data_IF_258277366113
#
_entry.id   IF_258277366113
#
_cell.length_a   1.000
_cell.length_b   1.000
_cell.length_c   1.000
_cell.angle_alpha   90.00
_cell.angle_beta   90.00
_cell.angle_gamma   90.00
#
_symmetry.space_group_name_H-M   'P 1'
#
loop_
_entity.id
_entity.type
_entity.pdbx_description
1 polymer ?
2 polymer ?
3 water ?
#
loop_
_entity_poly.entity_id
_entity_poly.type
_entity_poly.pdbx_seq_one_letter_code
_entity_poly.pdbx_strand_id
2 'polydeoxyribonucleotide' '(DT)(DC)(DA)(DA)(DG)(DG)(DG)(DT)(DC)(DC)(DT)(DA)(DG)(DG)(DA)(DC)(DC)(DC)(DT)' ?
#
# COMPACT_ATOMS: atom_id res chain seq x y z
N UNK A 26 25.89 -2.70 -8.98
CA UNK A 26 24.84 -1.77 -8.57
C UNK A 26 23.47 -2.23 -9.04
N UNK A 27 23.38 -3.46 -9.52
CA UNK A 27 22.12 -4.02 -10.00
C UNK A 27 21.24 -4.41 -8.82
N UNK A 28 19.93 -4.20 -8.97
CA UNK A 28 18.98 -4.49 -7.92
C UNK A 28 17.85 -5.37 -8.43
N UNK A 29 17.38 -6.28 -7.59
CA UNK A 29 16.22 -7.11 -7.86
C UNK A 29 15.19 -6.82 -6.78
N UNK A 30 14.03 -6.29 -7.17
CA UNK A 30 13.00 -5.85 -6.26
C UNK A 30 11.72 -6.60 -6.58
N UNK A 31 10.95 -6.96 -5.56
CA UNK A 31 9.64 -7.56 -5.74
C UNK A 31 8.60 -6.66 -5.09
N UNK A 32 7.50 -6.42 -5.80
CA UNK A 32 6.33 -5.75 -5.27
C UNK A 32 5.25 -6.79 -5.06
N UNK A 33 4.80 -6.96 -3.82
CA UNK A 33 3.77 -7.92 -3.48
C UNK A 33 2.47 -7.16 -3.22
N UNK A 34 1.41 -7.57 -3.92
CA UNK A 34 0.15 -6.82 -3.94
C UNK A 34 -0.99 -7.81 -3.79
N UNK A 35 -1.51 -7.93 -2.58
CA UNK A 35 -2.56 -8.90 -2.31
C UNK A 35 -3.86 -8.45 -2.96
N UNK A 36 -4.60 -9.42 -3.51
CA UNK A 36 -5.88 -9.14 -4.14
C UNK A 36 -6.93 -8.82 -3.10
N UNK A 37 -7.75 -7.80 -3.38
CA UNK A 37 -8.87 -7.39 -2.54
C UNK A 37 -8.67 -7.81 -1.10
N UNK A 38 -7.66 -7.22 -0.44
CA UNK A 38 -7.20 -7.72 0.85
C UNK A 38 -8.35 -7.84 1.86
N UNK A 39 -9.09 -6.74 2.07
CA UNK A 39 -10.17 -6.77 3.06
C UNK A 39 -11.12 -7.93 2.80
N UNK A 40 -11.56 -8.07 1.54
CA UNK A 40 -12.43 -9.18 1.18
C UNK A 40 -11.81 -10.52 1.55
N UNK A 41 -10.54 -10.72 1.20
CA UNK A 41 -9.87 -11.97 1.53
C UNK A 41 -9.97 -12.28 3.02
N UNK A 42 -9.75 -11.27 3.87
CA UNK A 42 -9.80 -11.49 5.31
C UNK A 42 -11.21 -11.87 5.74
N UNK A 43 -12.22 -11.18 5.21
CA UNK A 43 -13.59 -11.50 5.58
C UNK A 43 -14.00 -12.86 5.07
N UNK A 44 -13.66 -13.17 3.80
CA UNK A 44 -13.98 -14.47 3.24
C UNK A 44 -13.32 -15.60 4.03
N UNK A 45 -12.20 -15.31 4.71
CA UNK A 45 -11.60 -16.32 5.57
C UNK A 45 -12.43 -16.52 6.83
N UNK A 46 -12.87 -15.42 7.44
CA UNK A 46 -13.67 -15.48 8.67
C UNK A 46 -14.90 -16.35 8.47
N UNK A 47 -15.82 -15.91 7.61
CA UNK A 47 -17.06 -16.62 7.31
C UNK A 47 -16.93 -17.25 5.93
N UNK A 48 -16.39 -18.48 5.83
CA UNK A 48 -16.21 -19.10 4.51
C UNK A 48 -17.45 -19.06 3.62
N UNK A 49 -18.63 -18.94 4.22
CA UNK A 49 -19.84 -18.90 3.40
C UNK A 49 -19.82 -17.72 2.44
N UNK A 50 -19.10 -16.64 2.76
CA UNK A 50 -19.12 -15.45 1.92
C UNK A 50 -18.47 -15.67 0.56
N UNK A 51 -17.67 -16.72 0.39
CA UNK A 51 -17.08 -17.02 -0.91
C UNK A 51 -18.18 -17.37 -1.90
N UNK A 52 -17.79 -17.66 -3.14
CA UNK A 52 -18.74 -18.03 -4.19
C UNK A 52 -19.56 -16.84 -4.67
N UNK A 53 -20.31 -16.20 -3.76
CA UNK A 53 -21.20 -15.10 -4.08
C UNK A 53 -20.45 -13.76 -4.01
N UNK A 54 -20.90 -12.75 -4.75
CA UNK A 54 -20.19 -11.47 -4.73
C UNK A 54 -20.21 -10.85 -3.33
N UNK A 55 -19.11 -10.21 -2.98
CA UNK A 55 -18.91 -9.72 -1.61
C UNK A 55 -18.34 -8.33 -1.66
N UNK A 56 -18.99 -7.40 -0.97
CA UNK A 56 -18.49 -6.05 -0.80
C UNK A 56 -18.13 -5.81 0.69
N UNK A 57 -17.05 -5.07 0.89
CA UNK A 57 -16.68 -4.59 2.22
C UNK A 57 -16.96 -3.09 2.22
N UNK A 58 -17.83 -2.66 3.14
CA UNK A 58 -18.34 -1.30 3.10
C UNK A 58 -17.84 -0.47 4.27
N UNK A 59 -17.62 0.82 4.02
CA UNK A 59 -17.19 1.78 5.06
C UNK A 59 -18.15 2.94 4.86
N UNK A 60 -19.15 3.07 5.72
CA UNK A 60 -20.19 4.11 5.57
C UNK A 60 -20.91 3.81 4.25
N UNK A 61 -21.04 4.79 3.33
CA UNK A 61 -21.80 4.62 2.07
C UNK A 61 -20.83 4.33 0.95
N UNK A 62 -19.87 3.42 1.15
CA UNK A 62 -18.83 3.16 0.12
C UNK A 62 -18.23 1.74 0.18
N UNK A 63 -18.45 0.93 -0.85
CA UNK A 63 -17.86 -0.44 -0.91
C UNK A 63 -16.37 -0.25 -1.24
N UNK A 64 -15.48 -0.35 -0.25
CA UNK A 64 -14.07 -0.08 -0.48
C UNK A 64 -13.38 -1.27 -1.15
N UNK A 65 -13.88 -2.48 -0.92
CA UNK A 65 -13.24 -3.67 -1.46
C UNK A 65 -14.30 -4.70 -1.78
N UNK A 66 -14.03 -5.51 -2.82
CA UNK A 66 -14.96 -6.56 -3.23
C UNK A 66 -14.16 -7.72 -3.78
N UNK A 67 -14.70 -8.93 -3.62
CA UNK A 67 -14.09 -10.12 -4.18
C UNK A 67 -14.26 -10.13 -5.70
N UNK A 68 -13.51 -11.01 -6.36
CA UNK A 68 -13.50 -11.03 -7.82
C UNK A 68 -14.91 -11.11 -8.38
N UNK A 69 -15.72 -12.02 -7.85
CA UNK A 69 -17.10 -12.18 -8.32
C UNK A 69 -17.79 -10.83 -8.43
N UNK A 70 -17.87 -10.12 -7.32
CA UNK A 70 -18.51 -8.79 -7.28
C UNK A 70 -17.89 -7.91 -8.37
N UNK A 71 -16.56 -7.94 -8.52
CA UNK A 71 -15.85 -7.07 -9.48
C UNK A 71 -16.25 -7.42 -10.91
N UNK A 72 -16.58 -8.69 -11.17
CA UNK A 72 -17.04 -9.14 -12.52
C UNK A 72 -18.41 -8.50 -12.78
N UNK A 73 -19.26 -8.39 -11.75
CA UNK A 73 -20.60 -7.82 -11.87
C UNK A 73 -20.59 -6.31 -11.97
N UNK A 74 -19.42 -5.67 -11.87
CA UNK A 74 -19.32 -4.23 -12.02
C UNK A 74 -19.06 -3.47 -10.74
N UNK A 75 -18.90 -4.15 -9.60
CA UNK A 75 -18.59 -3.47 -8.36
C UNK A 75 -17.14 -2.97 -8.44
N UNK A 76 -16.98 -1.65 -8.44
CA UNK A 76 -15.67 -1.03 -8.61
C UNK A 76 -15.14 -0.50 -7.28
N UNK A 77 -13.82 -0.32 -7.23
CA UNK A 77 -13.17 0.20 -6.03
C UNK A 77 -13.84 1.50 -5.59
N UNK A 78 -14.31 1.50 -4.33
CA UNK A 78 -14.99 2.66 -3.73
C UNK A 78 -16.20 3.07 -4.59
N UNK A 79 -17.23 2.23 -4.51
CA UNK A 79 -18.48 2.42 -5.23
C UNK A 79 -19.61 2.50 -4.21
N UNK A 80 -20.50 3.49 -4.39
CA UNK A 80 -21.63 3.66 -3.49
C UNK A 80 -22.33 2.34 -3.25
N UNK A 81 -22.76 2.12 -2.00
CA UNK A 81 -23.54 0.92 -1.68
C UNK A 81 -24.82 0.88 -2.50
N UNK A 82 -25.22 2.01 -3.10
CA UNK A 82 -26.35 2.01 -4.00
C UNK A 82 -25.94 1.57 -5.41
N UNK A 83 -25.03 2.31 -6.03
CA UNK A 83 -24.50 1.89 -7.33
C UNK A 83 -24.00 0.45 -7.28
N UNK A 84 -23.48 0.02 -6.13
CA UNK A 84 -23.10 -1.38 -5.96
C UNK A 84 -24.31 -2.28 -6.12
N UNK A 85 -25.41 -1.95 -5.43
CA UNK A 85 -26.63 -2.74 -5.49
C UNK A 85 -27.43 -2.48 -6.77
N UNK A 86 -26.91 -1.69 -7.70
CA UNK A 86 -27.56 -1.45 -8.98
C UNK A 86 -27.00 -2.33 -10.09
N UNK A 87 -25.67 -2.35 -10.24
CA UNK A 87 -25.06 -3.34 -11.12
C UNK A 87 -25.10 -4.73 -10.50
N UNK A 88 -25.33 -4.82 -9.18
CA UNK A 88 -25.10 -6.03 -8.41
C UNK A 88 -26.06 -6.18 -7.25
N UNK A 89 -27.38 -6.06 -7.47
CA UNK A 89 -28.33 -6.28 -6.37
C UNK A 89 -27.99 -7.43 -5.44
N UNK A 90 -27.42 -8.52 -5.96
CA UNK A 90 -26.89 -9.60 -5.08
C UNK A 90 -25.49 -9.12 -4.68
N UNK A 91 -25.25 -8.79 -3.41
CA UNK A 91 -23.95 -8.17 -2.99
C UNK A 91 -23.41 -8.72 -1.67
N UNK A 92 -24.26 -9.24 -0.79
CA UNK A 92 -23.83 -9.79 0.51
C UNK A 92 -22.76 -8.85 1.10
N UNK A 93 -23.12 -7.60 1.38
CA UNK A 93 -22.18 -6.60 1.92
C UNK A 93 -21.76 -6.98 3.35
N UNK A 94 -20.63 -6.44 3.83
CA UNK A 94 -19.99 -6.78 5.10
C UNK A 94 -19.24 -5.55 5.59
N UNK A 95 -19.45 -5.20 6.85
CA UNK A 95 -18.86 -3.97 7.37
C UNK A 95 -17.37 -4.12 7.64
N UNK A 96 -16.61 -3.10 7.25
CA UNK A 96 -15.17 -3.10 7.44
C UNK A 96 -14.61 -1.80 7.95
N UNK A 97 -15.35 -1.13 8.84
CA UNK A 97 -14.87 0.11 9.43
C UNK A 97 -13.85 -0.12 10.53
N UNK A 98 -13.85 -1.31 11.14
CA UNK A 98 -12.86 -1.69 12.14
C UNK A 98 -11.75 -2.44 11.42
N UNK A 99 -10.58 -1.81 11.31
CA UNK A 99 -9.48 -2.38 10.55
C UNK A 99 -8.60 -3.33 11.37
N UNK A 100 -8.99 -3.63 12.61
CA UNK A 100 -8.12 -4.42 13.48
C UNK A 100 -7.70 -5.71 12.81
N UNK A 101 -8.65 -6.49 12.28
CA UNK A 101 -8.30 -7.79 11.75
C UNK A 101 -7.47 -7.67 10.47
N UNK A 102 -7.76 -6.66 9.64
CA UNK A 102 -6.94 -6.41 8.46
C UNK A 102 -5.53 -5.99 8.85
N UNK A 103 -5.43 -5.04 9.79
CA UNK A 103 -4.13 -4.56 10.23
C UNK A 103 -3.27 -5.70 10.77
N UNK A 104 -3.89 -6.63 11.51
CA UNK A 104 -3.14 -7.74 12.07
C UNK A 104 -2.63 -8.67 10.98
N UNK A 105 -3.47 -8.99 9.99
CA UNK A 105 -3.01 -9.84 8.91
C UNK A 105 -1.98 -9.13 8.04
N UNK A 106 -2.17 -7.83 7.81
CA UNK A 106 -1.17 -7.05 7.08
C UNK A 106 0.22 -7.28 7.64
N UNK A 107 0.36 -7.22 8.97
CA UNK A 107 1.68 -7.36 9.58
C UNK A 107 2.13 -8.81 9.58
N UNK A 108 1.20 -9.77 9.64
CA UNK A 108 1.59 -11.16 9.47
C UNK A 108 2.20 -11.40 8.10
N UNK A 109 1.74 -10.66 7.08
CA UNK A 109 2.28 -10.83 5.73
C UNK A 109 3.63 -10.16 5.61
N UNK A 110 3.77 -8.95 6.16
CA UNK A 110 5.07 -8.28 6.15
C UNK A 110 6.11 -9.09 6.89
N UNK A 111 5.72 -9.71 8.02
CA UNK A 111 6.67 -10.49 8.79
C UNK A 111 7.08 -11.76 8.05
N UNK A 112 6.13 -12.41 7.39
CA UNK A 112 6.48 -13.56 6.55
C UNK A 112 7.52 -13.16 5.51
N UNK A 113 7.35 -12.00 4.88
CA UNK A 113 8.32 -11.55 3.89
C UNK A 113 9.63 -11.13 4.52
N UNK A 114 9.58 -10.53 5.73
CA UNK A 114 10.81 -10.20 6.43
C UNK A 114 11.65 -11.44 6.68
N UNK A 115 11.01 -12.60 6.86
CA UNK A 115 11.75 -13.84 7.01
C UNK A 115 12.56 -14.19 5.77
N UNK A 116 12.04 -13.84 4.59
CA UNK A 116 12.79 -14.08 3.35
C UNK A 116 14.02 -13.19 3.29
N UNK A 117 13.84 -11.88 3.47
CA UNK A 117 14.92 -10.91 3.50
C UNK A 117 14.45 -9.78 4.41
N UNK A 118 15.28 -9.31 5.32
CA UNK A 118 14.76 -8.41 6.39
C UNK A 118 14.28 -7.06 5.89
N UNK A 119 14.66 -6.64 4.69
CA UNK A 119 14.46 -5.27 4.24
C UNK A 119 13.16 -5.23 3.45
N UNK A 120 12.06 -4.98 4.15
CA UNK A 120 10.72 -4.95 3.55
C UNK A 120 10.09 -3.60 3.84
N UNK A 121 9.56 -2.96 2.81
CA UNK A 121 8.88 -1.69 2.92
C UNK A 121 7.38 -1.89 2.74
N UNK A 122 6.61 -1.42 3.71
CA UNK A 122 5.16 -1.47 3.63
C UNK A 122 4.64 -0.23 2.90
N UNK A 123 3.65 -0.44 2.02
CA UNK A 123 2.91 0.63 1.37
C UNK A 123 1.44 0.33 1.60
N UNK A 124 0.81 1.06 2.49
CA UNK A 124 -0.54 0.68 2.86
C UNK A 124 -0.53 -0.71 3.50
N UNK A 125 -1.74 -1.26 3.61
CA UNK A 125 -1.91 -2.50 4.34
C UNK A 125 -1.59 -3.73 3.48
N UNK A 126 -1.80 -3.65 2.16
CA UNK A 126 -1.78 -4.86 1.33
C UNK A 126 -0.64 -4.88 0.31
N UNK A 127 0.30 -3.95 0.38
CA UNK A 127 1.42 -3.93 -0.55
C UNK A 127 2.73 -3.89 0.21
N UNK A 128 3.72 -4.64 -0.29
CA UNK A 128 5.04 -4.70 0.29
C UNK A 128 6.08 -4.71 -0.81
N UNK A 129 7.17 -3.98 -0.60
CA UNK A 129 8.37 -4.10 -1.42
C UNK A 129 9.42 -4.88 -0.65
N UNK A 130 10.14 -5.75 -1.34
CA UNK A 130 11.30 -6.43 -0.77
C UNK A 130 12.48 -6.26 -1.72
N UNK A 131 13.65 -5.99 -1.18
CA UNK A 131 14.89 -5.96 -1.94
C UNK A 131 15.49 -7.36 -1.90
N UNK A 132 15.44 -8.05 -3.03
CA UNK A 132 15.91 -9.42 -3.14
C UNK A 132 17.35 -9.51 -3.60
N UNK A 133 18.06 -8.39 -3.68
CA UNK A 133 19.37 -8.37 -4.31
C UNK A 133 20.36 -9.27 -3.58
N UNK A 134 20.61 -8.97 -2.29
CA UNK A 134 21.53 -9.81 -1.52
C UNK A 134 21.14 -11.28 -1.59
N UNK A 135 19.83 -11.55 -1.65
CA UNK A 135 19.35 -12.93 -1.64
C UNK A 135 19.51 -13.60 -2.99
N UNK A 136 19.21 -12.89 -4.07
CA UNK A 136 19.40 -13.45 -5.41
C UNK A 136 20.88 -13.77 -5.63
N UNK A 137 21.76 -12.85 -5.27
CA UNK A 137 23.20 -13.07 -5.46
C UNK A 137 23.67 -14.29 -4.69
N UNK A 138 23.18 -14.47 -3.46
CA UNK A 138 23.57 -15.65 -2.68
C UNK A 138 23.13 -16.93 -3.39
N UNK A 139 21.92 -16.96 -3.92
CA UNK A 139 21.43 -18.16 -4.57
C UNK A 139 22.21 -18.48 -5.84
N UNK A 140 22.92 -17.51 -6.41
CA UNK A 140 23.67 -17.76 -7.63
C UNK A 140 25.03 -18.37 -7.34
N UNK A 141 25.77 -17.79 -6.39
CA UNK A 141 27.07 -18.37 -6.03
C UNK A 141 26.95 -19.78 -5.48
N UNK A 142 25.77 -20.17 -4.99
CA UNK A 142 25.53 -21.55 -4.60
C UNK A 142 25.13 -22.42 -5.78
N UNK A 143 24.51 -21.83 -6.79
CA UNK A 143 24.11 -22.53 -8.01
C UNK A 143 25.34 -22.93 -8.81
N UNK A 144 25.16 -23.93 -9.66
CA UNK A 144 26.26 -24.53 -10.41
C UNK A 144 26.21 -24.12 -11.87
N UNK A 145 27.35 -24.31 -12.56
CA UNK A 145 27.50 -23.86 -13.93
C UNK A 145 26.37 -24.38 -14.82
N UNK A 146 26.17 -25.70 -14.83
CA UNK A 146 25.19 -26.28 -15.73
C UNK A 146 23.79 -25.77 -15.44
N UNK A 147 23.50 -25.43 -14.18
CA UNK A 147 22.17 -24.94 -13.82
C UNK A 147 21.85 -23.64 -14.54
N UNK A 148 22.86 -22.77 -14.69
CA UNK A 148 22.61 -21.44 -15.26
C UNK A 148 21.73 -21.51 -16.50
N UNK A 149 21.98 -22.47 -17.38
CA UNK A 149 21.14 -22.64 -18.54
C UNK A 149 19.78 -23.26 -18.21
N UNK A 150 19.69 -23.99 -17.09
CA UNK A 150 18.43 -24.58 -16.67
C UNK A 150 17.56 -23.62 -15.87
N UNK A 151 17.98 -22.37 -15.69
CA UNK A 151 17.17 -21.42 -14.97
C UNK A 151 15.88 -21.15 -15.75
N UNK A 152 14.76 -21.13 -15.04
CA UNK A 152 13.46 -20.88 -15.65
C UNK A 152 12.77 -19.76 -14.89
N UNK A 153 11.79 -19.16 -15.54
CA UNK A 153 10.98 -18.12 -14.93
C UNK A 153 9.80 -18.76 -14.23
N UNK A 154 9.42 -18.21 -13.09
CA UNK A 154 8.18 -18.56 -12.42
C UNK A 154 7.16 -17.47 -12.74
N UNK A 155 6.07 -17.85 -13.39
CA UNK A 155 5.04 -16.90 -13.77
C UNK A 155 5.23 -16.37 -15.17
N UNK A 156 4.68 -15.18 -15.39
CA UNK A 156 4.69 -14.54 -16.69
C UNK A 156 5.95 -13.69 -16.86
N UNK A 157 6.34 -13.50 -18.12
CA UNK A 157 7.36 -12.53 -18.50
C UNK A 157 6.64 -11.39 -19.20
N UNK A 158 6.89 -10.15 -18.75
CA UNK A 158 6.15 -9.02 -19.30
C UNK A 158 6.39 -8.92 -20.80
N UNK A 159 5.32 -8.64 -21.54
CA UNK A 159 5.38 -8.48 -22.99
C UNK A 159 5.96 -9.73 -23.66
N UNK A 160 5.81 -10.89 -23.02
CA UNK A 160 6.29 -12.15 -23.56
C UNK A 160 7.74 -12.05 -24.02
N UNK A 161 8.52 -11.18 -23.39
CA UNK A 161 9.86 -10.93 -23.89
C UNK A 161 10.69 -12.19 -23.83
N UNK A 162 11.63 -12.31 -24.77
CA UNK A 162 12.47 -13.50 -24.86
C UNK A 162 13.60 -13.43 -23.84
N UNK A 163 13.83 -14.55 -23.16
CA UNK A 163 14.89 -14.62 -22.18
C UNK A 163 16.22 -14.91 -22.88
N UNK A 164 17.26 -14.23 -22.43
CA UNK A 164 18.63 -14.49 -22.88
C UNK A 164 19.42 -14.99 -21.68
N UNK A 165 19.72 -16.28 -21.67
CA UNK A 165 20.29 -16.94 -20.50
C UNK A 165 21.76 -16.59 -20.27
N UNK A 166 22.37 -15.82 -21.16
CA UNK A 166 23.70 -15.26 -20.92
C UNK A 166 23.65 -13.79 -20.50
N UNK A 167 22.45 -13.21 -20.44
CA UNK A 167 22.28 -11.88 -19.86
C UNK A 167 22.23 -12.03 -18.34
N UNK A 168 23.27 -11.56 -17.65
CA UNK A 168 23.30 -11.72 -16.20
C UNK A 168 22.07 -11.08 -15.56
N UNK A 169 21.52 -10.05 -16.19
CA UNK A 169 20.36 -9.37 -15.61
C UNK A 169 19.07 -10.16 -15.80
N UNK A 170 18.95 -10.90 -16.91
CA UNK A 170 17.80 -11.79 -17.07
C UNK A 170 17.84 -12.91 -16.03
N UNK A 171 19.03 -13.46 -15.78
CA UNK A 171 19.15 -14.58 -14.85
C UNK A 171 18.78 -14.14 -13.43
N UNK A 172 19.27 -12.97 -13.00
CA UNK A 172 18.94 -12.51 -11.66
C UNK A 172 17.46 -12.23 -11.50
N UNK A 173 16.85 -11.59 -12.51
CA UNK A 173 15.42 -11.32 -12.44
C UNK A 173 14.60 -12.60 -12.46
N UNK A 174 15.13 -13.67 -13.06
CA UNK A 174 14.42 -14.94 -13.06
C UNK A 174 14.54 -15.63 -11.71
N UNK A 175 15.72 -15.61 -11.10
CA UNK A 175 15.84 -16.04 -9.72
C UNK A 175 14.90 -15.22 -8.84
N UNK A 176 14.85 -13.90 -9.08
CA UNK A 176 13.88 -13.07 -8.38
C UNK A 176 12.46 -13.58 -8.53
N UNK A 177 12.09 -14.02 -9.73
CA UNK A 177 10.76 -14.57 -9.93
C UNK A 177 10.56 -15.87 -9.18
N UNK A 178 11.63 -16.65 -9.00
CA UNK A 178 11.53 -17.89 -8.23
C UNK A 178 11.31 -17.59 -6.75
N UNK A 179 12.01 -16.59 -6.21
CA UNK A 179 11.78 -16.18 -4.83
C UNK A 179 10.38 -15.62 -4.69
N UNK A 180 9.93 -14.81 -5.66
CA UNK A 180 8.60 -14.24 -5.59
C UNK A 180 7.54 -15.34 -5.51
N UNK A 181 7.68 -16.39 -6.31
CA UNK A 181 6.72 -17.48 -6.27
C UNK A 181 6.79 -18.24 -4.95
N UNK A 182 7.98 -18.33 -4.35
CA UNK A 182 8.08 -18.96 -3.03
C UNK A 182 7.36 -18.14 -1.97
N UNK A 183 7.50 -16.82 -2.01
CA UNK A 183 6.76 -15.97 -1.08
C UNK A 183 5.26 -16.17 -1.25
N UNK A 184 4.78 -16.11 -2.49
CA UNK A 184 3.34 -16.22 -2.72
C UNK A 184 2.82 -17.58 -2.28
N UNK A 185 3.61 -18.65 -2.50
CA UNK A 185 3.21 -19.97 -2.02
C UNK A 185 3.16 -19.99 -0.49
N UNK A 186 4.10 -19.31 0.16
CA UNK A 186 4.12 -19.29 1.62
C UNK A 186 3.00 -18.42 2.18
N UNK A 187 2.67 -17.33 1.49
CA UNK A 187 1.53 -16.53 1.93
C UNK A 187 0.25 -17.33 1.88
N UNK A 188 0.08 -18.14 0.83
CA UNK A 188 -1.09 -19.00 0.77
C UNK A 188 -1.02 -20.10 1.81
N UNK A 189 0.08 -20.85 1.82
CA UNK A 189 0.17 -22.03 2.68
C UNK A 189 0.08 -21.66 4.16
N UNK A 190 0.70 -20.54 4.55
CA UNK A 190 0.82 -20.19 5.95
C UNK A 190 -0.22 -19.19 6.43
N UNK A 191 -0.83 -18.42 5.53
CA UNK A 191 -1.83 -17.44 5.90
C UNK A 191 -3.09 -17.52 5.06
N UNK A 192 -3.14 -18.41 4.06
CA UNK A 192 -4.33 -18.55 3.26
C UNK A 192 -4.63 -17.39 2.34
N UNK A 193 -3.61 -16.60 2.01
CA UNK A 193 -3.79 -15.37 1.24
C UNK A 193 -3.22 -15.54 -0.15
N UNK A 194 -4.01 -15.15 -1.15
CA UNK A 194 -3.51 -15.02 -2.51
C UNK A 194 -3.07 -13.58 -2.76
N UNK A 195 -2.28 -13.39 -3.80
CA UNK A 195 -1.79 -12.07 -4.12
C UNK A 195 -0.92 -12.13 -5.36
N UNK A 196 -0.56 -10.94 -5.85
CA UNK A 196 0.25 -10.80 -7.04
C UNK A 196 1.65 -10.37 -6.65
N UNK A 197 2.58 -10.56 -7.58
CA UNK A 197 3.97 -10.17 -7.39
C UNK A 197 4.52 -9.64 -8.70
N UNK A 198 5.35 -8.60 -8.61
CA UNK A 198 6.03 -8.07 -9.76
C UNK A 198 7.52 -7.93 -9.49
N UNK A 199 8.35 -8.45 -10.38
CA UNK A 199 9.79 -8.48 -10.20
C UNK A 199 10.42 -7.55 -11.23
N UNK A 200 11.21 -6.59 -10.77
CA UNK A 200 11.83 -5.60 -11.63
C UNK A 200 13.12 -5.14 -10.99
N UNK A 201 13.73 -4.09 -11.56
CA UNK A 201 15.03 -3.61 -11.11
C UNK A 201 14.93 -2.36 -10.23
N UNK A 202 13.73 -1.85 -9.98
CA UNK A 202 13.52 -0.79 -9.01
C UNK A 202 12.08 -0.86 -8.51
N UNK A 203 11.76 0.02 -7.56
CA UNK A 203 10.45 -0.03 -6.93
C UNK A 203 9.34 0.35 -7.91
N UNK A 204 9.55 1.43 -8.67
CA UNK A 204 8.56 1.88 -9.65
C UNK A 204 8.12 0.73 -10.55
N UNK A 205 9.07 0.08 -11.21
CA UNK A 205 8.72 -0.90 -12.23
C UNK A 205 8.14 -2.16 -11.62
N UNK A 206 8.68 -2.60 -10.48
CA UNK A 206 8.12 -3.76 -9.80
C UNK A 206 6.64 -3.54 -9.49
N UNK A 207 6.30 -2.34 -9.04
CA UNK A 207 4.91 -2.03 -8.71
C UNK A 207 4.06 -1.90 -9.97
N UNK A 208 4.64 -1.37 -11.05
CA UNK A 208 3.87 -1.24 -12.29
C UNK A 208 3.65 -2.58 -12.96
N UNK A 209 4.57 -3.53 -12.79
CA UNK A 209 4.45 -4.82 -13.45
C UNK A 209 3.71 -5.86 -12.60
N UNK A 210 3.60 -5.64 -11.29
CA UNK A 210 2.91 -6.61 -10.44
C UNK A 210 1.46 -6.79 -10.84
N UNK A 211 0.87 -5.80 -11.51
CA UNK A 211 -0.53 -5.84 -11.86
C UNK A 211 -0.87 -6.23 -13.28
N UNK A 212 0.12 -6.59 -14.09
CA UNK A 212 -0.17 -6.92 -15.50
C UNK A 212 -1.09 -8.12 -15.58
N UNK A 213 -0.76 -9.20 -14.88
CA UNK A 213 -1.63 -10.36 -14.73
C UNK A 213 -2.17 -10.30 -13.30
N UNK A 214 -3.42 -9.84 -13.17
CA UNK A 214 -3.87 -9.21 -11.94
C UNK A 214 -4.42 -10.12 -10.86
N UNK A 215 -5.01 -11.27 -11.18
CA UNK A 215 -5.49 -12.14 -10.09
C UNK A 215 -4.54 -13.25 -9.71
N UNK A 216 -3.90 -13.11 -8.56
CA UNK A 216 -3.07 -14.17 -7.96
C UNK A 216 -2.08 -14.74 -8.97
N UNK A 217 -1.29 -13.84 -9.56
CA UNK A 217 -0.24 -14.22 -10.49
C UNK A 217 0.94 -13.29 -10.30
N UNK A 218 2.04 -13.61 -10.96
CA UNK A 218 3.22 -12.76 -10.92
C UNK A 218 3.75 -12.52 -12.33
N UNK A 219 4.51 -11.45 -12.45
CA UNK A 219 5.11 -11.02 -13.71
C UNK A 219 6.51 -10.51 -13.43
N UNK A 220 7.44 -10.81 -14.34
CA UNK A 220 8.82 -10.33 -14.23
C UNK A 220 9.10 -9.43 -15.43
N UNK A 221 9.85 -8.36 -15.19
CA UNK A 221 10.14 -7.36 -16.19
C UNK A 221 11.61 -7.42 -16.56
N UNK A 222 11.90 -7.76 -17.79
CA UNK A 222 13.26 -7.65 -18.27
C UNK A 222 13.51 -6.23 -18.79
N UNK A 223 14.74 -5.73 -18.68
CA UNK A 223 14.95 -4.29 -18.94
C UNK A 223 14.54 -3.87 -20.34
N UNK A 224 14.71 -4.75 -21.34
CA UNK A 224 14.39 -4.38 -22.71
C UNK A 224 12.92 -4.01 -22.89
N UNK A 225 12.07 -4.28 -21.91
CA UNK A 225 10.64 -3.95 -22.01
C UNK A 225 10.24 -2.85 -21.04
N UNK A 226 11.21 -2.19 -20.40
CA UNK A 226 10.88 -1.11 -19.47
C UNK A 226 10.08 -0.02 -20.16
N UNK A 227 10.53 0.43 -21.33
CA UNK A 227 9.84 1.50 -22.03
C UNK A 227 8.44 1.06 -22.46
N UNK A 228 8.31 -0.16 -22.99
CA UNK A 228 6.99 -0.68 -23.32
C UNK A 228 6.06 -0.58 -22.12
N UNK A 229 6.57 -0.86 -20.93
CA UNK A 229 5.72 -0.86 -19.73
C UNK A 229 5.27 0.55 -19.38
N UNK A 230 6.21 1.48 -19.23
CA UNK A 230 5.82 2.84 -18.83
C UNK A 230 4.94 3.47 -19.90
N UNK A 231 5.26 3.21 -21.17
CA UNK A 231 4.44 3.73 -22.26
C UNK A 231 3.09 3.01 -22.37
N UNK A 232 2.93 1.86 -21.71
CA UNK A 232 1.61 1.24 -21.65
C UNK A 232 0.64 2.05 -20.82
N UNK A 233 1.14 2.97 -19.99
CA UNK A 233 0.26 3.83 -19.22
C UNK A 233 -0.41 4.86 -20.12
N UNK A 234 -1.60 5.30 -19.71
CA UNK A 234 -2.40 6.20 -20.52
C UNK A 234 -2.43 7.63 -19.99
N UNK A 235 -1.84 7.88 -18.82
CA UNK A 235 -1.76 9.23 -18.28
C UNK A 235 -0.78 9.23 -17.11
N UNK A 236 0.05 10.28 -17.03
CA UNK A 236 1.00 10.36 -15.94
C UNK A 236 0.32 10.23 -14.59
N UNK A 237 -1.00 10.38 -14.55
CA UNK A 237 -1.76 10.04 -13.36
C UNK A 237 -1.33 8.69 -12.80
N UNK A 238 -1.11 7.71 -13.67
CA UNK A 238 -0.94 6.32 -13.30
C UNK A 238 0.46 6.01 -12.81
N UNK A 239 1.40 6.94 -12.88
CA UNK A 239 2.74 6.74 -12.34
C UNK A 239 2.67 6.91 -10.83
N UNK A 240 3.05 5.92 -10.03
CA UNK A 240 3.07 6.12 -8.58
C UNK A 240 4.10 7.18 -8.20
N UNK A 241 3.70 8.06 -7.30
CA UNK A 241 4.46 9.26 -7.02
C UNK A 241 3.95 10.49 -7.72
N UNK A 242 2.93 10.36 -8.55
CA UNK A 242 2.32 11.47 -9.29
C UNK A 242 0.85 11.48 -8.92
N UNK A 243 0.50 12.25 -7.89
CA UNK A 243 -0.87 12.32 -7.41
C UNK A 243 -1.67 13.39 -8.11
N UNK A 244 -2.82 13.70 -7.51
CA UNK A 244 -3.75 14.64 -8.14
C UNK A 244 -3.11 16.00 -8.35
N UNK A 245 -2.42 16.51 -7.33
CA UNK A 245 -1.87 17.87 -7.42
C UNK A 245 -0.84 17.98 -8.54
N UNK A 246 0.24 17.20 -8.43
CA UNK A 246 1.27 17.28 -9.47
C UNK A 246 0.70 16.87 -10.83
N UNK A 247 -0.34 16.04 -10.83
CA UNK A 247 -1.01 15.69 -12.08
C UNK A 247 -1.65 16.91 -12.73
N UNK A 248 -2.64 17.49 -12.06
CA UNK A 248 -3.32 18.66 -12.61
C UNK A 248 -2.31 19.75 -12.94
N UNK A 249 -1.30 19.95 -12.09
CA UNK A 249 -0.21 20.85 -12.41
C UNK A 249 0.37 20.51 -13.78
N UNK A 250 0.81 19.26 -13.95
CA UNK A 250 1.41 18.85 -15.21
C UNK A 250 0.42 19.01 -16.36
N UNK A 251 -0.85 18.66 -16.13
CA UNK A 251 -1.87 18.82 -17.17
C UNK A 251 -2.06 20.28 -17.58
N UNK A 252 -1.64 21.21 -16.73
CA UNK A 252 -1.70 22.63 -17.09
C UNK A 252 -0.54 23.05 -17.98
N UNK A 253 0.54 22.28 -18.01
CA UNK A 253 1.65 22.52 -18.93
C UNK A 253 1.44 21.82 -20.28
N UNK A 254 0.29 21.19 -20.48
CA UNK A 254 0.08 20.37 -21.65
C UNK A 254 0.68 18.99 -21.57
N UNK A 255 1.21 18.60 -20.42
CA UNK A 255 1.76 17.26 -20.22
C UNK A 255 0.63 16.33 -19.84
N UNK A 256 0.45 15.25 -20.62
CA UNK A 256 -0.61 14.29 -20.31
C UNK A 256 -0.12 12.85 -20.44
N UNK A 257 0.59 12.55 -21.52
CA UNK A 257 1.10 11.20 -21.72
C UNK A 257 2.49 11.05 -21.09
N UNK A 258 2.86 9.79 -20.83
CA UNK A 258 4.19 9.52 -20.29
C UNK A 258 5.26 10.10 -21.21
N UNK A 259 5.05 10.01 -22.52
CA UNK A 259 6.05 10.52 -23.46
C UNK A 259 6.14 12.04 -23.36
N UNK A 260 5.01 12.73 -23.19
CA UNK A 260 5.05 14.18 -22.98
C UNK A 260 5.98 14.53 -21.84
N UNK A 261 5.76 13.92 -20.67
CA UNK A 261 6.61 14.20 -19.52
C UNK A 261 8.06 13.84 -19.79
N UNK A 262 8.29 12.77 -20.55
CA UNK A 262 9.66 12.39 -20.89
C UNK A 262 10.33 13.48 -21.71
N UNK A 263 9.62 14.02 -22.69
CA UNK A 263 10.19 15.00 -23.60
C UNK A 263 9.99 16.44 -23.15
N UNK A 264 9.18 16.67 -22.12
CA UNK A 264 8.92 18.04 -21.70
C UNK A 264 10.21 18.67 -21.18
N UNK A 265 10.27 19.97 -21.31
CA UNK A 265 11.40 20.75 -20.83
C UNK A 265 11.71 20.48 -19.38
N UNK A 266 12.85 19.87 -19.04
CA UNK A 266 13.22 19.79 -17.62
C UNK A 266 13.18 21.15 -16.96
N UNK A 267 13.51 22.20 -17.72
CA UNK A 267 13.68 23.53 -17.14
C UNK A 267 12.34 24.09 -16.65
N UNK A 268 11.33 24.14 -17.53
CA UNK A 268 10.02 24.62 -17.13
C UNK A 268 9.49 23.79 -15.96
N UNK A 269 9.72 22.48 -16.01
CA UNK A 269 9.26 21.59 -14.94
C UNK A 269 9.92 21.95 -13.63
N UNK A 270 11.22 22.23 -13.64
CA UNK A 270 11.92 22.66 -12.43
C UNK A 270 11.21 23.86 -11.80
N UNK A 271 11.04 24.93 -12.58
CA UNK A 271 10.49 26.19 -12.07
C UNK A 271 9.01 26.10 -11.78
N UNK A 272 8.33 25.07 -12.26
CA UNK A 272 6.86 24.94 -12.09
C UNK A 272 6.53 24.09 -10.85
N UNK A 273 7.21 22.97 -10.65
CA UNK A 273 6.87 22.02 -9.56
C UNK A 273 7.97 22.03 -8.49
N UNK A 274 9.19 22.42 -8.84
CA UNK A 274 10.32 22.53 -7.89
C UNK A 274 11.49 21.75 -8.41
N UNK A 275 12.68 21.89 -7.81
CA UNK A 275 13.82 21.07 -8.15
C UNK A 275 13.64 19.66 -7.59
N UNK A 276 12.98 19.57 -6.42
CA UNK A 276 12.70 18.25 -5.85
C UNK A 276 11.76 17.45 -6.74
N UNK A 277 10.53 17.95 -6.92
CA UNK A 277 9.54 17.23 -7.71
C UNK A 277 10.06 16.97 -9.11
N UNK A 278 10.69 17.96 -9.73
CA UNK A 278 10.98 17.92 -11.16
C UNK A 278 11.73 16.66 -11.57
N UNK A 279 12.99 16.54 -11.15
CA UNK A 279 13.82 15.47 -11.67
C UNK A 279 13.33 14.10 -11.22
N UNK A 280 12.73 14.01 -10.03
CA UNK A 280 12.17 12.73 -9.59
C UNK A 280 11.04 12.30 -10.52
N UNK A 281 10.14 13.23 -10.82
CA UNK A 281 8.99 12.94 -11.67
C UNK A 281 9.44 12.56 -13.08
N UNK A 282 10.39 13.33 -13.63
CA UNK A 282 10.84 13.08 -14.99
C UNK A 282 11.61 11.76 -15.09
N UNK A 283 12.33 11.38 -14.03
CA UNK A 283 13.00 10.08 -14.03
C UNK A 283 11.99 8.95 -13.95
N UNK A 284 10.97 9.08 -13.10
CA UNK A 284 9.88 8.13 -13.10
C UNK A 284 9.27 8.00 -14.50
N UNK A 285 9.22 9.12 -15.22
CA UNK A 285 8.72 9.09 -16.60
C UNK A 285 9.49 8.07 -17.44
N UNK A 286 10.78 7.93 -17.19
CA UNK A 286 11.65 7.06 -17.98
C UNK A 286 11.75 5.66 -17.40
N UNK A 287 11.03 5.36 -16.32
CA UNK A 287 11.21 4.12 -15.63
C UNK A 287 12.36 4.10 -14.65
N UNK A 288 13.01 5.24 -14.41
CA UNK A 288 14.09 5.33 -13.44
C UNK A 288 13.51 5.62 -12.06
N UNK A 289 14.11 5.01 -11.05
CA UNK A 289 13.67 5.16 -9.66
C UNK A 289 14.79 4.60 -8.79
N UNK A 290 15.69 5.45 -8.31
CA UNK A 290 16.82 5.00 -7.51
C UNK A 290 16.48 4.87 -6.03
N UNK A 291 15.24 5.16 -5.65
CA UNK A 291 14.90 5.18 -4.23
C UNK A 291 15.05 3.79 -3.62
N UNK A 292 15.64 3.69 -2.44
CA UNK A 292 15.86 2.37 -1.82
C UNK A 292 14.58 1.83 -1.20
N UNK A 293 14.56 0.50 -1.09
CA UNK A 293 13.52 -0.16 -0.30
C UNK A 293 13.80 0.11 1.17
N UNK A 294 12.86 0.77 1.84
CA UNK A 294 13.02 1.12 3.25
C UNK A 294 12.52 -0.03 4.11
N UNK A 295 13.22 -0.29 5.21
CA UNK A 295 12.67 -1.16 6.24
C UNK A 295 11.58 -0.39 6.99
N UNK A 296 10.34 -0.86 6.89
CA UNK A 296 9.24 -0.17 7.55
C UNK A 296 9.26 -0.37 9.05
N UNK A 297 9.68 -1.54 9.51
CA UNK A 297 9.71 -1.86 10.91
C UNK A 297 8.37 -1.60 11.56
N UNK A 298 8.38 -1.27 12.85
CA UNK A 298 7.11 -0.98 13.55
C UNK A 298 6.53 0.34 13.08
N UNK A 299 5.23 0.54 13.26
CA UNK A 299 4.61 1.79 12.79
C UNK A 299 5.21 3.01 13.48
N UNK A 300 5.18 4.13 12.77
CA UNK A 300 5.55 5.41 13.33
C UNK A 300 4.36 6.14 13.95
N UNK A 301 3.17 5.53 13.94
CA UNK A 301 1.98 6.20 14.47
C UNK A 301 0.87 5.18 14.68
N UNK A 302 -0.12 5.59 15.47
CA UNK A 302 -1.30 4.81 15.76
C UNK A 302 -2.50 5.74 15.76
N UNK A 303 -3.34 5.66 14.75
CA UNK A 303 -4.51 6.53 14.65
C UNK A 303 -5.79 5.72 14.54
N UNK A 304 -6.89 6.34 14.90
CA UNK A 304 -8.23 5.80 14.69
C UNK A 304 -9.15 6.96 14.34
N UNK A 305 -10.16 6.67 13.53
CA UNK A 305 -11.05 7.69 13.00
C UNK A 305 -12.50 7.33 13.30
N UNK A 306 -13.30 8.37 13.50
CA UNK A 306 -14.75 8.23 13.64
C UNK A 306 -15.40 9.38 12.88
N UNK A 307 -16.21 9.04 11.88
CA UNK A 307 -17.00 10.01 11.14
C UNK A 307 -18.48 9.71 11.37
N UNK A 308 -19.31 10.73 11.17
CA UNK A 308 -20.71 10.64 11.55
C UNK A 308 -21.49 11.72 10.83
N UNK A 309 -22.81 11.53 10.77
CA UNK A 309 -23.71 12.49 10.12
C UNK A 309 -23.94 13.65 11.07
N UNK A 310 -22.91 14.53 11.14
CA UNK A 310 -22.94 15.71 12.02
C UNK A 310 -23.46 15.30 13.40
N UNK A 311 -23.05 14.12 13.87
CA UNK A 311 -23.46 13.59 15.15
C UNK A 311 -22.78 14.25 16.34
N UNK A 312 -21.75 15.05 16.08
CA UNK A 312 -20.96 15.70 17.17
C UNK A 312 -21.20 17.22 17.18
N UNK A 313 -21.70 17.73 18.30
CA UNK A 313 -21.86 19.20 18.50
C UNK A 313 -22.06 19.45 19.99
N UNK A 314 -21.43 18.64 20.86
CA UNK A 314 -21.68 18.74 22.32
C UNK A 314 -20.61 17.99 23.13
N UNK A 315 -20.93 17.54 24.35
CA UNK A 315 -20.03 16.72 25.20
C UNK A 315 -20.04 15.30 24.63
N UNK A 316 -20.81 15.05 23.58
CA UNK A 316 -20.71 13.77 22.87
C UNK A 316 -19.30 13.53 22.39
N UNK A 317 -18.64 14.56 21.87
CA UNK A 317 -17.24 14.43 21.47
C UNK A 317 -16.44 13.75 22.57
N UNK A 318 -16.80 13.99 23.83
CA UNK A 318 -16.06 13.33 24.92
C UNK A 318 -16.42 11.86 25.04
N UNK A 319 -17.65 11.47 24.66
CA UNK A 319 -18.09 10.05 24.61
C UNK A 319 -17.33 9.41 23.45
N UNK A 320 -17.34 10.04 22.27
CA UNK A 320 -16.45 9.66 21.14
C UNK A 320 -15.11 10.14 21.70
N UNK A 321 -13.93 10.03 21.09
CA UNK A 321 -12.65 10.51 21.73
C UNK A 321 -12.37 9.60 22.93
N UNK A 322 -13.23 9.49 23.93
CA UNK A 322 -13.17 8.43 24.92
C UNK A 322 -13.22 7.06 24.25
N UNK A 323 -13.93 6.95 23.12
CA UNK A 323 -14.07 5.71 22.38
C UNK A 323 -12.96 5.51 21.36
N UNK A 324 -12.71 6.53 20.54
CA UNK A 324 -11.54 6.49 19.67
C UNK A 324 -10.30 6.13 20.46
N UNK A 325 -9.98 6.95 21.46
CA UNK A 325 -8.84 6.68 22.33
C UNK A 325 -9.00 5.36 23.07
N UNK A 326 -10.23 4.97 23.39
CA UNK A 326 -10.45 3.69 24.07
C UNK A 326 -9.63 2.58 23.41
N UNK A 327 -9.92 2.30 22.14
CA UNK A 327 -9.25 1.18 21.47
C UNK A 327 -7.78 1.47 21.22
N UNK A 328 -7.42 2.74 21.00
CA UNK A 328 -6.03 3.05 20.70
C UNK A 328 -5.13 2.66 21.87
N UNK A 329 -5.41 3.20 23.06
CA UNK A 329 -4.60 2.85 24.22
C UNK A 329 -4.37 1.34 24.31
N UNK A 330 -5.38 0.56 23.93
CA UNK A 330 -5.18 -0.89 23.83
C UNK A 330 -4.15 -1.21 22.75
N UNK A 331 -4.25 -0.56 21.60
CA UNK A 331 -3.30 -0.81 20.51
C UNK A 331 -1.91 -0.28 20.87
N UNK A 332 -1.81 1.02 21.13
CA UNK A 332 -0.51 1.64 21.33
C UNK A 332 0.22 1.02 22.51
N UNK A 333 -0.52 0.44 23.45
CA UNK A 333 0.12 -0.26 24.56
C UNK A 333 0.65 -1.62 24.11
N UNK A 334 -0.23 -2.48 23.61
CA UNK A 334 0.17 -3.82 23.22
C UNK A 334 1.41 -3.82 22.33
N UNK A 335 1.61 -2.74 21.57
CA UNK A 335 2.82 -2.62 20.76
C UNK A 335 4.06 -2.79 21.61
N UNK A 336 4.21 -1.95 22.63
CA UNK A 336 5.36 -2.00 23.51
C UNK A 336 5.97 -0.63 23.73
N UNK A 337 6.51 -0.04 22.65
CA UNK A 337 6.97 1.33 22.70
C UNK A 337 5.85 2.21 23.25
N UNK A 338 6.18 3.44 23.64
CA UNK A 338 5.17 4.37 24.13
C UNK A 338 5.22 5.65 23.31
N UNK A 339 4.08 6.22 22.96
CA UNK A 339 4.08 7.49 22.23
C UNK A 339 4.47 8.62 23.17
N UNK A 340 5.11 9.64 22.61
CA UNK A 340 5.44 10.85 23.36
C UNK A 340 4.76 12.07 22.75
N UNK A 341 3.74 11.84 21.92
CA UNK A 341 2.88 12.89 21.40
C UNK A 341 1.52 12.28 21.10
N UNK A 342 0.46 13.00 21.46
CA UNK A 342 -0.88 12.68 21.01
C UNK A 342 -1.36 13.81 20.12
N UNK A 343 -2.36 13.51 19.30
CA UNK A 343 -2.95 14.50 18.42
C UNK A 343 -4.45 14.26 18.35
N UNK A 344 -5.19 15.35 18.12
CA UNK A 344 -6.63 15.29 17.94
C UNK A 344 -6.95 15.98 16.63
N UNK A 345 -7.78 15.34 15.81
CA UNK A 345 -8.08 15.79 14.46
C UNK A 345 -9.59 15.91 14.33
N UNK A 346 -10.02 16.91 13.57
CA UNK A 346 -11.46 17.20 13.43
C UNK A 346 -11.74 17.61 11.98
N UNK A 347 -12.95 17.38 11.49
CA UNK A 347 -13.37 17.86 10.15
C UNK A 347 -14.60 18.74 10.43
N UNK A 348 -14.90 19.70 9.56
CA UNK A 348 -15.99 20.67 9.81
C UNK A 348 -16.75 20.92 8.50
N UNK A 356 -10.57 20.33 3.82
CA UNK A 356 -9.37 20.35 4.61
C UNK A 356 -9.65 20.11 6.09
N UNK A 357 -8.67 19.54 6.79
CA UNK A 357 -8.80 19.21 8.19
C UNK A 357 -7.88 20.09 9.03
N UNK A 358 -8.06 20.01 10.35
CA UNK A 358 -7.24 20.74 11.31
C UNK A 358 -6.82 19.80 12.42
N UNK A 359 -5.64 20.07 12.99
CA UNK A 359 -5.10 19.26 14.07
C UNK A 359 -4.45 20.15 15.12
N UNK A 360 -4.57 19.74 16.38
CA UNK A 360 -3.87 20.37 17.50
C UNK A 360 -3.27 19.25 18.33
N UNK A 361 -1.94 19.25 18.45
CA UNK A 361 -1.22 18.18 19.13
C UNK A 361 -0.44 18.74 20.32
N UNK A 362 0.03 17.82 21.16
CA UNK A 362 0.71 18.18 22.40
C UNK A 362 1.53 16.99 22.87
N UNK A 363 2.62 17.21 23.60
CA UNK A 363 3.37 16.08 24.14
C UNK A 363 2.59 15.40 25.25
N UNK A 364 2.76 14.07 25.34
CA UNK A 364 2.11 13.27 26.35
C UNK A 364 2.90 13.39 27.64
N UNK A 365 2.32 13.93 28.72
CA UNK A 365 3.06 14.02 29.99
C UNK A 365 3.73 12.73 30.42
N UNK A 366 4.87 12.90 31.09
CA UNK A 366 5.64 11.76 31.60
C UNK A 366 4.79 10.90 32.52
N UNK A 367 4.09 11.54 33.46
CA UNK A 367 3.23 10.79 34.38
C UNK A 367 2.25 9.91 33.63
N UNK A 368 1.73 10.41 32.50
CA UNK A 368 0.71 9.68 31.77
C UNK A 368 1.31 8.57 30.91
N UNK A 369 2.61 8.59 30.65
CA UNK A 369 3.23 7.49 29.91
C UNK A 369 3.00 6.18 30.64
N UNK A 370 2.81 6.24 31.95
CA UNK A 370 2.54 5.04 32.75
C UNK A 370 1.63 5.38 33.93
N UNK A 378 -4.49 4.98 36.57
CA UNK A 378 -5.02 4.47 35.27
C UNK A 378 -5.06 5.62 34.26
N UNK A 379 -4.79 5.30 32.99
CA UNK A 379 -4.72 6.37 31.94
C UNK A 379 -6.15 6.70 31.51
N UNK A 380 -6.31 7.58 30.52
CA UNK A 380 -7.63 7.93 29.96
C UNK A 380 -8.30 8.95 30.87
N UNK A 381 -8.15 8.86 32.18
CA UNK A 381 -8.60 9.95 33.06
C UNK A 381 -7.70 11.08 32.67
N UNK A 382 -6.36 10.92 32.74
CA UNK A 382 -5.48 11.98 32.28
C UNK A 382 -5.49 12.23 30.81
N UNK A 383 -5.65 11.22 29.95
CA UNK A 383 -5.51 11.41 28.48
C UNK A 383 -6.75 12.06 27.88
N UNK A 384 -7.96 11.62 28.18
CA UNK A 384 -9.20 12.24 27.72
C UNK A 384 -9.05 13.73 27.99
N UNK A 385 -8.69 14.07 29.23
CA UNK A 385 -8.51 15.48 29.59
C UNK A 385 -7.57 16.18 28.64
N UNK A 386 -6.35 15.63 28.47
CA UNK A 386 -5.40 16.22 27.52
C UNK A 386 -6.08 16.58 26.22
N UNK A 387 -6.70 15.59 25.58
CA UNK A 387 -7.31 15.79 24.27
C UNK A 387 -8.58 16.62 24.35
N UNK A 388 -9.21 16.68 25.52
CA UNK A 388 -10.38 17.55 25.68
C UNK A 388 -9.99 19.02 25.60
N UNK A 389 -8.86 19.39 26.21
CA UNK A 389 -8.38 20.77 26.12
C UNK A 389 -7.82 21.05 24.74
N UNK A 390 -7.19 20.06 24.12
CA UNK A 390 -6.87 20.15 22.70
C UNK A 390 -8.14 20.37 21.88
N UNK A 391 -9.24 19.71 22.30
CA UNK A 391 -10.52 19.84 21.62
C UNK A 391 -11.12 21.22 21.86
N UNK A 392 -11.05 21.70 23.11
CA UNK A 392 -11.57 23.03 23.42
C UNK A 392 -10.88 24.10 22.59
N UNK A 393 -9.56 23.99 22.42
CA UNK A 393 -8.82 24.96 21.64
C UNK A 393 -9.42 25.11 20.24
N UNK A 394 -9.78 23.99 19.62
CA UNK A 394 -10.36 24.02 18.27
C UNK A 394 -11.85 24.33 18.33
N UNK A 403 -18.99 19.69 13.33
CA UNK A 403 -18.03 18.58 13.59
C UNK A 403 -18.53 17.31 12.89
N UNK A 404 -17.84 16.89 11.82
CA UNK A 404 -18.29 15.73 11.03
C UNK A 404 -17.30 14.60 11.18
N UNK A 405 -16.01 14.89 11.32
CA UNK A 405 -14.99 13.84 11.57
C UNK A 405 -14.39 14.07 12.95
N UNK A 406 -13.73 13.07 13.49
CA UNK A 406 -13.03 13.20 14.76
C UNK A 406 -12.05 12.03 14.86
N UNK A 407 -10.77 12.26 15.17
CA UNK A 407 -9.75 11.23 15.26
C UNK A 407 -8.73 11.61 16.33
N UNK A 408 -8.11 10.59 16.92
CA UNK A 408 -7.02 10.76 17.87
C UNK A 408 -5.86 9.89 17.40
N UNK A 409 -4.68 10.48 17.30
CA UNK A 409 -3.49 9.80 16.79
C UNK A 409 -2.39 9.85 17.82
N UNK A 410 -1.78 8.70 18.08
CA UNK A 410 -0.61 8.60 18.95
C UNK A 410 0.63 8.50 18.06
N UNK A 411 1.54 9.47 18.18
CA UNK A 411 2.73 9.50 17.34
C UNK A 411 3.94 9.83 18.20
N UNK A 412 5.11 9.85 17.55
CA UNK A 412 6.40 10.03 18.22
C UNK A 412 6.60 8.94 19.28
N UNK A 413 6.86 7.74 18.77
CA UNK A 413 6.95 6.54 19.58
C UNK A 413 8.41 6.26 19.94
N UNK A 414 8.61 5.67 21.11
CA UNK A 414 9.95 5.41 21.61
C UNK A 414 10.01 4.12 22.41
#
# INVERSE_FOLDING_TARGET
MELADVGAAASSQGVHDQVLPTPNASSRVIVHVDLDCFYAQVEMISNPELKDKPLGVQQKYLVVTCNYEARKLGVKKLMNVRDAKEKCPQLVLVNGEDLTRYREMSYKVTELLEEFSPVVERLGFDENFVDLTEMVEKRLQQLQSDELSAVTVSGHVYNNQSINLLDVLHIRLLVGSQIAAEMREAMYNQLGLTGCAGVASNKLLAKLVSGVFKPNQQTVLLPESCQHLIHSLNHIKEIPGIGYKTAKCLEALGINSVRDLQTFSPKILEKELGISVAQRIQKLSFGEDNSPVILSGPPQSFSEEDSFKKCSSEVEAKNKIEELLASLLNRVCQDGRKPHTVRLIIRRYSSEKHYGRESRQCPIPSHVIQKLGTGNYDVMTPMVDILMKLFRNMVNVKMPFHLTLLSVCFCNLKALNTAK
#
